data_IF_646932466272
#
_entry.id   IF_646932466272
#
_cell.length_a   1.000
_cell.length_b   1.000
_cell.length_c   1.000
_cell.angle_alpha   90.00
_cell.angle_beta   90.00
_cell.angle_gamma   90.00
#
_symmetry.space_group_name_H-M   'P 1'
#
loop_
_entity.id
_entity.type
_entity.pdbx_description
1 polymer ?
#
# COMPACT_ATOMS: atom_id res chain seq x y z
N UNK A 1 -4.16 -13.33 9.26
CA UNK A 1 -3.96 -12.78 10.71
C UNK A 1 -4.72 -12.95 11.29
N UNK A 2 -5.07 -14.11 12.39
CA UNK A 2 -5.65 -14.46 13.12
C UNK A 2 -5.85 -13.36 14.28
N UNK A 3 -7.22 -12.79 14.04
CA UNK A 3 -7.74 -11.80 15.10
C UNK A 3 -8.11 -12.40 16.52
N UNK A 4 -7.17 -12.29 17.55
CA UNK A 4 -7.09 -12.80 18.51
C UNK A 4 -8.21 -11.61 19.60
N UNK A 5 -8.98 -12.32 19.88
CA UNK A 5 -9.90 -11.91 21.36
C UNK A 5 -10.73 -10.43 21.48
N UNK A 6 -11.86 -10.43 21.83
CA UNK A 6 -12.50 -9.39 22.01
C UNK A 6 -11.99 -8.09 22.97
N UNK A 7 -10.85 -8.06 23.42
CA UNK A 7 -10.25 -7.59 24.63
C UNK A 7 -9.59 -6.35 24.06
N UNK A 8 -8.51 -6.63 23.08
CA UNK A 8 -7.44 -5.35 23.02
C UNK A 8 -7.72 -5.06 21.37
N UNK A 9 -8.22 -3.78 21.21
CA UNK A 9 -8.55 -2.94 19.98
C UNK A 9 -7.19 -2.56 19.60
N UNK A 10 -6.85 -3.02 17.99
CA UNK A 10 -5.38 -2.74 18.16
C UNK A 10 -5.18 -1.30 17.62
N UNK A 11 -3.72 -0.93 17.84
CA UNK A 11 -3.52 0.51 17.57
C UNK A 11 -3.56 0.74 16.12
N UNK A 12 -4.12 1.70 15.52
CA UNK A 12 -4.14 2.31 14.43
C UNK A 12 -3.15 3.21 13.73
N UNK A 13 -2.79 3.43 12.83
CA UNK A 13 -1.37 4.00 12.06
C UNK A 13 -2.31 5.62 11.98
N UNK A 14 -1.26 6.50 12.17
CA UNK A 14 -1.42 7.86 11.72
C UNK A 14 -2.09 8.42 10.47
N UNK A 15 -1.50 7.83 9.74
CA UNK A 15 -2.15 7.89 8.34
C UNK A 15 -3.03 6.51 7.40
N UNK A 16 -4.29 6.60 7.20
CA UNK A 16 -5.40 6.11 6.50
C UNK A 16 -5.30 6.48 5.05
N UNK A 17 -6.56 5.90 4.84
CA UNK A 17 -7.21 6.19 3.53
C UNK A 17 -8.66 5.80 2.97
N UNK A 18 -9.15 6.98 2.80
CA UNK A 18 -10.73 6.61 2.95
C UNK A 18 -11.17 5.32 0.91
N UNK A 19 -11.48 4.78 1.73
CA UNK A 19 -12.17 3.70 0.37
C UNK A 19 -13.14 4.14 0.25
N UNK A 20 -13.98 3.71 -1.13
CA UNK A 20 -15.47 3.43 -1.29
C UNK A 20 -15.45 2.65 -1.45
N UNK A 21 -16.77 1.29 -1.47
CA UNK A 21 -17.00 -0.11 -1.33
C UNK A 21 -17.40 0.06 -2.84
N UNK A 22 -17.29 -0.29 -3.77
CA UNK A 22 -17.79 -0.40 -5.42
C UNK A 22 -18.36 -1.82 -5.39
N UNK A 23 -17.58 -2.53 -4.52
CA UNK A 23 -18.28 -4.08 -5.09
C UNK A 23 -18.98 -5.04 -3.52
N UNK A 24 -19.78 -5.84 -3.00
CA UNK A 24 -20.31 -6.34 -1.74
C UNK A 24 -20.70 -7.63 -2.58
N UNK A 25 -20.01 -8.48 -1.59
CA UNK A 25 -20.29 -10.05 -2.41
C UNK A 25 -20.63 -10.80 -1.25
N UNK A 26 -21.91 -11.41 -0.80
CA UNK A 26 -21.72 -12.53 0.46
C UNK A 26 -21.75 -13.93 -0.70
N UNK A 27 -20.30 -14.33 0.89
CA UNK A 27 -20.35 -15.70 0.75
C UNK A 27 -20.97 -16.81 1.11
N UNK A 28 -21.11 -18.01 0.84
CA UNK A 28 -21.40 -19.45 1.27
C UNK A 28 -21.14 -19.09 2.70
N UNK A 29 -20.07 -18.91 3.16
CA UNK A 29 -20.06 -18.85 4.99
C UNK A 29 -20.27 -18.07 5.84
N UNK A 30 -21.09 -16.92 4.90
CA UNK A 30 -21.63 -15.61 5.43
C UNK A 30 -20.40 -14.39 5.99
N UNK A 31 -19.17 -14.68 5.08
CA UNK A 31 -18.60 -13.32 4.91
C UNK A 31 -19.40 -12.59 4.22
N UNK A 32 -17.99 -11.43 3.91
CA UNK A 32 -18.52 -10.61 2.53
C UNK A 32 -17.21 -9.95 2.14
N UNK A 33 -16.97 -10.30 0.46
CA UNK A 33 -15.65 -9.87 -0.12
C UNK A 33 -16.25 -8.65 -0.52
N UNK A 34 -15.49 -7.71 -0.03
CA UNK A 34 -15.69 -6.17 -0.51
C UNK A 34 -14.72 -5.75 -1.64
N UNK A 35 -14.68 -4.69 -2.09
CA UNK A 35 -14.07 -4.33 -2.89
C UNK A 35 -14.21 -2.67 -2.54
N UNK A 36 -12.82 -2.12 -2.53
CA UNK A 36 -12.33 -0.73 -2.13
C UNK A 36 -11.68 -0.14 -3.36
N UNK A 37 -12.33 1.09 -3.20
CA UNK A 37 -11.20 2.32 -4.12
C UNK A 37 -10.76 2.93 -3.25
N UNK A 38 -10.05 3.24 -3.23
CA UNK A 38 -9.29 4.78 -2.66
C UNK A 38 -9.77 5.83 -2.96
N UNK A 39 -9.87 6.51 -2.07
CA UNK A 39 -10.28 8.46 -2.45
C UNK A 39 -9.32 9.43 -2.35
N UNK A 40 -8.79 9.33 -1.07
CA UNK A 40 -7.69 10.13 -0.14
C UNK A 40 -7.35 9.54 0.87
N UNK A 41 -6.38 10.00 1.22
CA UNK A 41 -5.59 9.80 2.57
C UNK A 41 -5.67 10.67 3.81
N UNK A 42 -6.05 10.22 4.81
CA UNK A 42 -6.54 11.10 5.96
C UNK A 42 -5.32 10.77 7.15
N UNK A 43 -4.58 11.82 7.63
CA UNK A 43 -4.62 12.19 9.31
C UNK A 43 -5.49 11.48 10.58
N UNK A 44 -4.97 10.50 11.16
CA UNK A 44 -6.17 10.64 12.09
C UNK A 44 -5.80 11.09 13.29
N UNK A 45 -6.74 12.07 13.96
CA UNK A 45 -7.05 13.06 14.31
C UNK A 45 -6.90 12.71 15.92
N UNK A 46 -7.87 11.44 16.63
CA UNK A 46 -8.22 11.00 17.27
C UNK A 46 -9.61 9.76 17.33
N UNK A 47 -9.35 8.63 18.18
CA UNK A 47 -10.63 8.21 18.12
C UNK A 47 -11.83 8.44 18.51
N UNK A 48 -13.51 8.53 18.03
CA UNK A 48 -14.22 8.69 19.06
C UNK A 48 -15.44 8.21 19.44
N UNK A 49 -14.72 6.93 19.57
CA UNK A 49 -15.37 5.34 20.01
C UNK A 49 -15.89 4.55 19.18
N UNK A 50 -16.69 3.78 19.26
CA UNK A 50 -17.48 3.03 18.89
C UNK A 50 -19.00 2.69 18.50
N UNK A 51 -19.62 3.21 17.23
CA UNK A 51 -20.74 3.07 16.88
C UNK A 51 -20.90 1.46 15.78
N UNK A 52 -22.35 0.83 16.32
CA UNK A 52 -22.99 -0.10 15.86
C UNK A 52 -22.00 -1.44 15.74
N UNK A 53 -20.71 -1.85 16.28
CA UNK A 53 -19.74 -2.22 16.37
C UNK A 53 -18.14 -2.04 15.49
N UNK A 54 -18.41 -0.85 15.07
CA UNK A 54 -17.33 0.04 14.12
C UNK A 54 -16.56 0.95 14.79
N UNK A 55 -15.59 1.22 15.13
CA UNK A 55 -14.61 2.30 15.34
C UNK A 55 -15.00 3.35 14.21
N UNK A 56 -14.84 4.73 15.21
CA UNK A 56 -15.47 6.05 14.40
C UNK A 56 -13.84 6.51 14.86
N UNK A 57 -13.64 7.31 14.03
CA UNK A 57 -12.67 8.54 13.92
C UNK A 57 -12.88 9.93 13.81
N UNK A 58 -12.33 10.68 14.23
CA UNK A 58 -12.00 12.04 13.92
C UNK A 58 -10.82 12.41 12.81
N UNK A 59 -11.00 12.57 11.53
CA UNK A 59 -9.67 12.92 10.54
C UNK A 59 -9.74 13.76 10.03
N UNK A 60 -8.49 14.29 9.26
CA UNK A 60 -8.04 15.36 8.88
C UNK A 60 -7.80 15.50 7.19
N UNK A 61 -8.10 15.48 6.78
CA UNK A 61 -7.86 15.64 4.95
C UNK A 61 -6.96 16.54 4.25
N UNK A 62 -6.92 17.82 4.90
CA UNK A 62 -6.40 18.70 4.47
C UNK A 62 -4.70 18.97 3.96
N UNK A 63 -4.36 18.21 4.53
CA UNK A 63 -2.93 17.47 4.13
C UNK A 63 -2.58 16.89 2.75
N UNK A 64 -3.75 16.09 2.45
CA UNK A 64 -3.67 15.28 1.16
C UNK A 64 -4.49 15.65 0.02
N UNK A 65 -4.41 17.11 0.41
CA UNK A 65 -5.53 18.01 -0.52
C UNK A 65 -5.18 17.14 -2.76
N UNK A 66 -3.69 17.52 -2.74
CA UNK A 66 -3.39 16.64 -4.06
C UNK A 66 -4.09 15.15 -4.24
N UNK A 67 -4.11 14.32 -2.99
CA UNK A 67 -4.92 13.42 -3.73
C UNK A 67 -6.04 13.18 -4.12
N UNK A 68 -6.92 14.13 -4.62
CA UNK A 68 -8.10 14.51 -5.20
C UNK A 68 -8.31 15.60 -6.30
N UNK A 69 -6.92 16.29 -6.34
CA UNK A 69 -6.71 17.02 -7.85
C UNK A 69 -6.12 15.89 -8.73
N UNK A 70 -6.64 16.20 -9.81
CA UNK A 70 -5.98 15.30 -11.03
C UNK A 70 -4.80 15.07 -11.24
N UNK A 71 -3.59 14.37 -10.89
CA UNK A 71 -2.39 14.57 -10.82
C UNK A 71 -1.82 14.52 -12.59
N UNK A 72 -2.47 15.74 -13.13
CA UNK A 72 -1.40 16.06 -14.71
C UNK A 72 -0.22 16.12 -14.16
N UNK A 73 0.69 15.66 -13.11
CA UNK A 73 1.84 16.32 -12.88
C UNK A 73 2.84 15.25 -13.26
N UNK A 74 3.85 15.78 -14.05
CA UNK A 74 5.00 14.70 -14.50
C UNK A 74 6.03 14.56 -13.23
N UNK A 75 5.69 13.59 -12.64
CA UNK A 75 6.30 13.03 -11.59
C UNK A 75 7.33 13.08 -11.92
N UNK A 76 8.46 13.82 -11.01
CA UNK A 76 10.10 13.73 -11.24
C UNK A 76 10.78 12.81 -10.65
N UNK A 77 10.66 11.37 -11.27
CA UNK A 77 11.48 10.41 -10.25
C UNK A 77 12.00 9.34 -11.50
N UNK A 78 13.27 8.57 -11.28
CA UNK A 78 13.79 7.72 -12.30
C UNK A 78 12.99 6.18 -12.28
N UNK A 79 12.24 6.41 -13.41
CA UNK A 79 11.02 5.13 -13.57
C UNK A 79 12.41 3.68 -14.06
N UNK A 80 13.18 4.48 -15.07
CA UNK A 80 13.80 2.99 -15.46
C UNK A 80 14.94 2.46 -14.13
N UNK A 81 15.05 3.23 -13.52
CA UNK A 81 15.82 2.29 -11.93
C UNK A 81 14.66 2.00 -11.22
N UNK A 82 13.74 2.32 -10.79
CA UNK A 82 13.08 1.82 -10.50
C UNK A 82 12.15 0.50 -10.58
N UNK A 83 11.72 0.70 -12.48
CA UNK A 83 11.65 -0.73 -12.73
C UNK A 83 13.07 -1.60 -13.18
N UNK A 84 13.88 -1.47 -13.02
CA UNK A 84 15.14 -2.34 -12.36
C UNK A 84 15.60 -2.83 -11.18
N UNK A 85 15.23 -2.07 -10.15
CA UNK A 85 14.95 -2.81 -8.62
C UNK A 85 13.79 -3.22 -9.01
N UNK A 86 12.27 -3.05 -9.08
CA UNK A 86 11.42 -4.37 -9.15
C UNK A 86 11.73 -5.23 -9.67
N UNK A 87 12.79 -5.31 -11.26
CA UNK A 87 13.20 -6.80 -11.90
C UNK A 87 14.00 -7.30 -11.03
N UNK A 88 15.05 -6.63 -10.19
CA UNK A 88 16.16 -7.71 -8.66
C UNK A 88 15.13 -8.51 -8.17
N UNK A 89 14.10 -7.41 -7.52
CA UNK A 89 13.52 -8.22 -6.48
C UNK A 89 12.33 -9.36 -6.80
N UNK A 90 11.99 -9.39 -8.28
CA UNK A 90 10.83 -10.08 -8.51
C UNK A 90 11.80 -11.42 -8.93
N UNK A 91 12.96 -11.24 -9.27
CA UNK A 91 13.77 -12.22 -9.72
C UNK A 91 14.01 -12.88 -8.54
N UNK A 92 14.63 -12.50 -7.57
CA UNK A 92 14.70 -13.01 -6.64
C UNK A 92 13.61 -13.83 -5.56
N UNK A 93 12.91 -13.58 -5.80
CA UNK A 93 11.56 -13.91 -4.93
C UNK A 93 10.66 -14.61 -5.64
N UNK A 94 11.27 -15.17 -6.70
CA UNK A 94 10.59 -16.19 -8.18
C UNK A 94 9.29 -15.36 -8.57
N UNK A 95 8.93 -14.17 -8.44
CA UNK A 95 7.75 -14.05 -9.21
C UNK A 95 7.97 -13.39 -10.57
N UNK A 96 6.46 -13.77 -11.14
CA UNK A 96 6.33 -13.63 -12.74
C UNK A 96 5.84 -12.30 -12.79
N UNK A 97 6.07 -11.60 -13.99
CA UNK A 97 5.36 -10.22 -14.23
C UNK A 97 5.24 -9.91 -15.74
N UNK A 98 4.03 -9.28 -16.07
CA UNK A 98 3.97 -9.19 -17.11
C UNK A 98 4.46 -7.73 -17.78
N UNK A 99 6.06 -7.34 -18.13
CA UNK A 99 7.01 -6.61 -18.29
C UNK A 99 6.11 -5.51 -19.33
N UNK A 100 5.82 -5.79 -19.87
CA UNK A 100 5.55 -4.97 -21.49
C UNK A 100 4.12 -3.97 -20.49
N UNK A 101 3.17 -4.77 -19.50
CA UNK A 101 2.26 -4.06 -19.18
C UNK A 101 2.49 -3.17 -18.55
N UNK A 102 3.75 -3.05 -17.67
CA UNK A 102 4.36 -2.16 -16.77
C UNK A 102 4.97 -1.20 -17.78
N UNK A 103 5.60 -1.47 -18.38
CA UNK A 103 6.41 -0.35 -19.63
C UNK A 103 5.55 0.61 -20.26
N UNK A 104 3.73 -0.07 -20.54
CA UNK A 104 3.01 0.71 -20.79
C UNK A 104 1.67 1.64 -20.19
N UNK A 105 2.33 1.17 -18.55
CA UNK A 105 1.41 1.87 -17.50
C UNK A 105 2.12 3.55 -17.24
N UNK A 106 1.20 4.06 -17.18
CA UNK A 106 1.23 5.69 -16.31
C UNK A 106 1.82 5.92 -15.19
N UNK A 107 2.62 6.95 -15.04
CA UNK A 107 3.54 6.47 -13.78
C UNK A 107 2.54 6.89 -12.44
N UNK A 108 1.78 7.44 -12.57
CA UNK A 108 0.60 7.51 -11.40
C UNK A 108 0.40 5.89 -10.57
N UNK A 109 -0.44 5.57 -11.83
CA UNK A 109 -1.02 4.00 -11.71
C UNK A 109 -0.08 2.99 -11.44
N UNK A 110 1.32 3.27 -11.68
CA UNK A 110 2.77 2.53 -11.86
C UNK A 110 2.34 2.64 -9.67
N UNK A 111 3.28 3.78 -9.90
CA UNK A 111 3.69 3.81 -8.20
C UNK A 111 2.29 3.91 -7.11
N UNK A 112 0.79 3.69 -8.01
CA UNK A 112 -0.53 3.17 -7.00
C UNK A 112 -0.30 1.86 -6.39
N UNK A 113 -0.19 1.15 -7.47
CA UNK A 113 -0.34 -0.59 -7.96
C UNK A 113 0.77 -1.12 -7.19
N UNK A 114 1.93 -0.63 -7.66
CA UNK A 114 3.15 -2.01 -6.80
C UNK A 114 3.27 -2.06 -5.46
N UNK A 115 2.84 -0.68 -4.58
CA UNK A 115 2.66 -0.87 -3.06
C UNK A 115 1.77 -1.99 -2.97
N UNK A 116 0.63 -2.18 -3.64
CA UNK A 116 -0.71 -2.65 -3.23
C UNK A 116 0.08 -4.45 -3.04
N UNK A 117 0.56 -4.37 -5.11
CA UNK A 117 0.66 -6.37 -5.66
C UNK A 117 1.80 -6.83 -4.82
N UNK A 118 2.77 -5.94 -4.33
CA UNK A 118 4.41 -6.17 -4.24
C UNK A 118 3.99 -6.91 -2.64
N UNK A 119 4.55 -8.16 -2.33
CA UNK A 119 4.53 -8.45 -0.71
C UNK A 119 5.34 -7.86 0.49
N UNK A 120 5.21 -6.74 0.39
CA UNK A 120 6.32 -6.06 1.58
C UNK A 120 5.11 -6.10 2.95
N UNK A 121 5.61 -6.15 4.32
CA UNK A 121 5.57 -5.75 4.96
C UNK A 121 4.40 -4.74 5.24
N UNK A 122 3.76 -5.27 6.58
CA UNK A 122 2.58 -3.66 6.94
C UNK A 122 3.19 -2.61 7.43
N UNK A 123 4.69 -2.27 7.48
CA UNK A 123 5.15 -1.19 8.07
C UNK A 123 5.88 -0.46 7.03
N UNK A 124 6.07 -1.14 5.74
CA UNK A 124 6.71 -0.86 4.47
C UNK A 124 5.55 0.04 3.66
N UNK A 125 4.43 -0.96 3.95
CA UNK A 125 3.15 -0.30 2.99
C UNK A 125 2.60 1.01 3.83
N UNK A 126 2.73 1.14 4.69
CA UNK A 126 2.28 2.22 5.60
C UNK A 126 3.59 3.11 5.39
N UNK A 127 4.79 3.03 5.42
CA UNK A 127 5.77 4.03 4.91
C UNK A 127 5.39 4.66 3.57
N UNK A 128 5.03 3.43 2.61
CA UNK A 128 4.29 4.16 0.99
C UNK A 128 3.65 4.85 0.56
N UNK A 129 2.37 4.75 2.09
CA UNK A 129 1.56 5.16 2.26
C UNK A 129 1.17 6.71 2.53
N UNK A 130 2.15 6.87 3.66
CA UNK A 130 2.73 8.69 4.35
C UNK A 130 3.81 9.26 3.37
N UNK A 131 3.92 8.48 2.23
CA UNK A 131 4.98 9.48 1.42
C UNK A 131 4.47 10.62 0.46
N UNK A 132 4.62 11.78 1.22
CA UNK A 132 4.01 12.95 1.18
C UNK A 132 3.23 13.46 -0.53
N UNK A 133 4.03 13.34 -1.32
CA UNK A 133 4.06 13.02 -2.82
C UNK A 133 4.57 11.94 -3.53
N UNK A 134 4.21 11.46 -4.50
CA UNK A 134 4.29 10.52 -5.90
C UNK A 134 6.03 10.43 -6.24
N UNK A 135 6.83 11.65 -5.94
CA UNK A 135 8.28 11.39 -6.02
C UNK A 135 8.89 10.87 -4.97
N UNK A 136 8.41 11.27 -3.94
CA UNK A 136 8.89 10.24 -2.40
C UNK A 136 8.20 8.59 -2.29
N UNK A 137 7.06 9.02 -2.67
CA UNK A 137 6.72 7.03 -2.84
C UNK A 137 7.82 6.53 -3.56
N UNK A 138 7.78 7.16 -4.67
CA UNK A 138 8.97 6.35 -5.94
C UNK A 138 10.12 6.09 -5.34
N UNK A 139 10.80 7.01 -4.60
CA UNK A 139 12.22 6.78 -3.78
C UNK A 139 11.93 5.86 -3.05
N UNK A 140 10.88 5.68 -1.98
CA UNK A 140 10.82 4.58 -0.58
C UNK A 140 10.11 3.26 -1.65
N UNK A 141 9.38 3.34 -2.45
CA UNK A 141 9.29 2.02 -3.44
C UNK A 141 10.85 1.70 -3.64
N UNK A 142 11.26 2.35 -4.57
CA UNK A 142 12.68 2.29 -5.21
C UNK A 142 13.67 0.87 -4.04
N UNK A 143 14.26 1.72 -2.71
CA UNK A 143 14.42 1.56 -1.35
C UNK A 143 14.23 0.27 -1.17
N UNK A 144 12.81 0.26 -0.71
CA UNK A 144 12.34 -1.16 -0.21
C UNK A 144 12.66 -2.19 -1.42
N UNK A 145 12.44 -2.40 -2.30
CA UNK A 145 12.44 -3.38 -3.35
C UNK A 145 14.62 -3.23 -3.48
N UNK A 146 15.05 -2.05 -3.08
CA UNK A 146 16.67 -2.84 -3.31
C UNK A 146 16.89 -3.47 -2.15
N UNK A 147 16.32 -3.08 -1.04
CA UNK A 147 16.45 -3.64 0.39
C UNK A 147 15.78 -4.97 0.72
N UNK A 148 14.81 -5.50 0.25
CA UNK A 148 14.22 -6.49 -0.20
C UNK A 148 15.31 -7.72 -1.46
N UNK A 149 16.16 -7.00 -2.37
CA UNK A 149 16.29 -7.74 -2.94
C UNK A 149 17.49 -7.93 -2.42
N UNK A 150 18.48 -7.68 -1.48
CA UNK A 150 19.74 -7.96 -0.72
C UNK A 150 19.58 -8.88 0.11
N UNK A 151 18.79 -9.38 0.95
CA UNK A 151 18.35 -10.01 1.96
C UNK A 151 19.19 -11.50 1.73
N UNK A 152 20.08 -11.99 2.31
CA UNK A 152 20.79 -12.93 2.00
C UNK A 152 20.01 -14.16 2.72
N UNK A 153 19.34 -15.14 1.87
CA UNK A 153 18.53 -16.42 2.26
C UNK A 153 19.17 -17.09 3.75
N UNK A 154 18.74 -16.50 4.77
CA UNK A 154 18.86 -17.26 5.95
C UNK A 154 18.26 -18.68 6.38
N UNK A 155 18.17 -19.04 5.47
CA UNK A 155 17.35 -20.49 5.32
C UNK A 155 18.30 -21.56 5.37
N UNK A 156 19.15 -21.34 4.91
CA UNK A 156 20.29 -23.00 4.52
C UNK A 156 21.07 -23.01 5.73
N UNK A 157 20.90 -24.15 6.82
CA UNK A 157 21.57 -24.64 8.13
C UNK A 157 21.98 -25.46 7.16
N UNK A 158 23.38 -25.46 7.30
CA UNK A 158 24.14 -27.21 6.78
C UNK A 158 23.65 -28.56 7.69
N UNK A 159 23.45 -29.13 7.15
CA UNK A 159 23.67 -30.45 7.72
C UNK A 159 24.82 -31.12 8.38
#
# INVERSE_FOLDING_TARGET
TEYRGADETPPLYSVGCIGRITSMTERADGTYGITLTGLARFRLLREAGMRRGYRVARIDVSGFAADVTDPDEDVAYDRERLLESLRRFCTQQGLSTQWDALYEMDDVTLLVMLPMICPFATAEKQALLESATLAERANTLRTLLDMAGHEPDEGASPS
#
